data_IF_287567680249
#
_entry.id   IF_287567680249
#
_cell.length_a   1.000
_cell.length_b   1.000
_cell.length_c   1.000
_cell.angle_alpha   90.00
_cell.angle_beta   90.00
_cell.angle_gamma   90.00
#
_symmetry.space_group_name_H-M   'P 1'
#
loop_
_entity.id
_entity.type
_entity.pdbx_description
1 polymer ?
#
# COMPACT_ATOMS: atom_id res chain seq x y z
N UNK A 1 -43.63 4.05 6.31
CA UNK A 1 -42.67 3.98 7.50
C UNK A 1 -41.54 3.37 6.39
N UNK A 2 -40.50 5.06 5.58
CA UNK A 2 -39.68 4.89 5.22
C UNK A 2 -38.67 4.24 5.78
N UNK A 3 -38.11 3.06 6.31
CA UNK A 3 -36.46 2.62 6.51
C UNK A 3 -35.73 3.44 5.70
N UNK A 4 -34.95 4.32 6.43
CA UNK A 4 -33.71 5.54 5.70
C UNK A 4 -32.72 3.72 5.29
N UNK A 5 -32.18 3.68 4.06
CA UNK A 5 -31.45 2.65 3.33
C UNK A 5 -30.41 2.90 3.99
N UNK A 6 -29.66 3.97 4.66
CA UNK A 6 -28.42 4.24 5.43
C UNK A 6 -28.12 3.40 6.46
N UNK A 7 -29.40 2.49 7.05
CA UNK A 7 -28.83 1.57 8.22
C UNK A 7 -28.19 0.27 7.63
N UNK A 8 -29.16 -0.26 6.36
CA UNK A 8 -29.15 -2.04 5.91
C UNK A 8 -27.13 -1.27 5.30
N UNK A 9 -27.07 -0.61 4.80
CA UNK A 9 -25.82 0.16 4.09
C UNK A 9 -24.95 0.25 5.36
N UNK A 10 -24.91 0.54 6.50
CA UNK A 10 -23.78 0.42 7.21
C UNK A 10 -23.70 -0.19 7.90
N UNK A 11 -25.22 -1.84 8.27
CA UNK A 11 -24.40 -2.58 8.87
C UNK A 11 -23.99 -3.74 7.72
N UNK A 12 -24.72 -3.57 6.36
CA UNK A 12 -23.08 -4.47 5.34
C UNK A 12 -22.11 -3.95 5.14
N UNK A 13 -21.60 -2.35 5.39
CA UNK A 13 -20.34 -1.80 5.23
C UNK A 13 -19.70 -2.54 7.10
N UNK A 14 -20.31 -2.57 8.31
CA UNK A 14 -19.88 -3.26 9.12
C UNK A 14 -19.55 -4.65 9.18
N UNK A 15 -20.48 -5.42 8.42
CA UNK A 15 -19.99 -7.03 8.29
C UNK A 15 -19.00 -7.23 7.47
N UNK A 16 -19.24 -6.44 6.33
CA UNK A 16 -17.86 -6.33 4.99
C UNK A 16 -17.00 -6.11 6.05
N UNK A 17 -16.76 -4.92 6.67
CA UNK A 17 -15.46 -4.87 7.34
C UNK A 17 -14.80 -5.87 8.38
N UNK A 18 -15.85 -6.76 9.43
CA UNK A 18 -15.47 -7.69 9.87
C UNK A 18 -15.68 -8.91 9.19
N UNK A 19 -16.03 -9.14 7.74
CA UNK A 19 -15.47 -10.63 6.85
C UNK A 19 -14.72 -10.30 6.03
N UNK A 20 -14.30 -8.95 5.73
CA UNK A 20 -13.07 -8.54 4.67
C UNK A 20 -11.64 -8.13 5.15
N UNK A 21 -11.66 -8.73 6.82
CA UNK A 21 -9.94 -8.81 7.33
C UNK A 21 -9.65 -7.86 7.09
N UNK A 22 -8.39 -7.64 6.90
CA UNK A 22 -7.36 -7.01 7.09
C UNK A 22 -6.14 -6.72 6.16
N UNK A 23 -5.53 -6.26 4.61
CA UNK A 23 -4.90 -6.18 4.24
C UNK A 23 -3.89 -5.48 4.21
N UNK A 24 -2.18 -5.43 4.59
CA UNK A 24 -1.33 -5.05 4.85
C UNK A 24 -0.67 -5.27 3.88
N UNK A 25 0.11 -3.98 3.39
CA UNK A 25 1.19 -3.27 2.44
C UNK A 25 2.18 -2.92 2.62
N UNK A 26 3.16 -2.86 2.16
CA UNK A 26 4.48 -2.65 2.83
C UNK A 26 5.45 -3.32 2.28
N UNK A 27 7.07 -3.14 2.74
CA UNK A 27 7.84 -4.10 2.97
C UNK A 27 8.21 -4.94 4.00
N UNK A 28 8.11 -5.98 4.04
CA UNK A 28 8.18 -6.86 5.35
C UNK A 28 9.57 -7.77 5.26
N UNK A 29 10.09 -7.73 6.18
CA UNK A 29 11.03 -9.01 6.98
C UNK A 29 11.58 -8.91 8.12
N UNK A 30 12.65 -9.78 8.87
CA UNK A 30 13.38 -9.66 9.75
C UNK A 30 14.69 -9.45 9.37
N UNK A 31 15.61 -8.35 10.50
CA UNK A 31 16.65 -8.54 10.31
C UNK A 31 17.68 -9.68 10.67
N UNK A 32 18.24 -10.03 9.41
CA UNK A 32 19.07 -11.44 9.19
C UNK A 32 19.98 -11.17 8.25
N UNK A 33 20.84 -10.36 9.05
CA UNK A 33 22.65 -9.98 8.10
C UNK A 33 23.38 -8.97 8.24
N UNK A 34 24.72 -8.74 8.22
CA UNK A 34 25.48 -7.74 8.08
C UNK A 34 25.09 -6.32 7.82
N UNK A 35 24.07 -6.16 7.30
CA UNK A 35 23.61 -4.75 6.55
C UNK A 35 22.77 -3.95 7.93
N UNK A 36 23.33 -2.77 8.25
CA UNK A 36 22.81 -1.90 9.26
C UNK A 36 21.58 -1.38 9.51
N UNK A 37 20.40 -2.10 8.00
CA UNK A 37 19.36 -0.85 7.77
C UNK A 37 18.24 -2.49 6.64
N UNK A 38 17.92 -2.60 7.45
CA UNK A 38 16.53 -3.76 6.48
C UNK A 38 15.64 -2.76 5.61
N UNK A 39 14.95 -4.20 4.75
CA UNK A 39 13.95 -3.41 3.59
C UNK A 39 13.05 -2.38 4.66
N UNK A 40 12.11 -3.11 5.30
CA UNK A 40 11.13 -2.06 5.92
C UNK A 40 11.35 -0.96 6.96
N UNK A 41 12.87 -0.99 7.37
CA UNK A 41 13.54 -0.14 7.79
C UNK A 41 13.52 1.42 6.87
N UNK A 42 13.98 0.98 6.03
CA UNK A 42 14.39 1.64 4.72
C UNK A 42 13.10 2.50 3.99
N UNK A 43 12.12 1.86 4.42
CA UNK A 43 10.81 1.70 3.44
C UNK A 43 10.00 3.39 4.89
N UNK A 44 10.22 2.49 6.05
CA UNK A 44 9.60 3.75 7.22
C UNK A 44 10.53 4.86 7.22
N UNK A 45 11.91 4.63 6.75
CA UNK A 45 12.64 6.00 6.54
C UNK A 45 11.98 6.86 5.68
N UNK A 46 11.63 6.18 4.35
CA UNK A 46 11.66 7.16 3.44
C UNK A 46 10.10 7.26 3.26
N UNK A 47 9.32 6.62 4.63
CA UNK A 47 7.58 7.17 4.27
C UNK A 47 7.30 7.99 5.36
N UNK A 48 8.16 8.52 6.07
CA UNK A 48 7.41 9.52 7.24
C UNK A 48 9.07 10.42 7.31
N UNK A 49 9.87 9.80 6.45
CA UNK A 49 11.52 11.29 6.37
C UNK A 49 12.22 10.45 7.54
N UNK A 50 13.62 11.26 7.96
CA UNK A 50 13.98 11.36 9.20
C UNK A 50 14.53 12.99 9.14
N UNK A 51 13.89 13.62 9.68
CA UNK A 51 14.40 15.29 10.12
C UNK A 51 15.85 15.66 10.49
N UNK A 52 16.46 14.54 11.44
CA UNK A 52 17.84 14.25 11.95
C UNK A 52 18.74 13.89 11.20
N UNK A 53 18.55 13.46 10.02
CA UNK A 53 19.28 12.67 9.37
C UNK A 53 19.34 13.81 7.82
N UNK A 54 18.43 15.13 7.83
CA UNK A 54 17.86 15.82 6.54
C UNK A 54 17.38 14.60 5.45
N UNK A 55 16.79 13.67 5.75
CA UNK A 55 15.64 13.16 4.84
C UNK A 55 14.47 13.18 4.83
N UNK A 56 14.20 13.88 3.73
CA UNK A 56 12.60 14.40 3.62
C UNK A 56 11.69 13.30 3.24
N UNK A 57 10.49 13.52 4.57
CA UNK A 57 9.32 12.63 3.54
C UNK A 57 9.29 12.37 1.57
N UNK A 58 8.90 11.14 1.29
CA UNK A 58 8.22 10.73 0.61
C UNK A 58 7.21 9.89 0.54
N UNK A 59 6.26 10.06 1.31
CA UNK A 59 4.77 8.79 1.20
C UNK A 59 4.91 8.28 -0.28
N UNK A 60 4.83 7.10 -0.35
CA UNK A 60 4.94 6.67 -1.51
C UNK A 60 3.77 5.10 -1.10
N UNK A 61 3.57 5.23 0.79
CA UNK A 61 2.48 3.88 0.68
C UNK A 61 1.34 4.73 0.72
N UNK A 62 1.48 5.97 1.76
CA UNK A 62 -0.02 6.72 1.98
C UNK A 62 -0.82 7.11 1.27
N UNK A 63 -0.12 7.69 0.65
CA UNK A 63 -0.24 8.57 -0.63
C UNK A 63 -0.62 7.35 -1.49
N UNK A 64 0.07 6.51 -2.23
CA UNK A 64 -0.83 5.59 -3.08
C UNK A 64 -2.13 4.66 -2.76
N UNK A 65 -2.34 4.16 -1.33
CA UNK A 65 -3.48 4.22 -0.88
C UNK A 65 -4.48 5.00 -0.97
N UNK A 66 -4.07 6.50 -0.55
CA UNK A 66 -5.23 7.57 -0.39
C UNK A 66 -5.49 7.82 -1.66
N UNK A 67 -4.59 7.56 -2.63
CA UNK A 67 -5.06 8.09 -4.08
C UNK A 67 -6.00 7.35 -4.76
N UNK A 68 -5.82 5.68 -4.65
CA UNK A 68 -6.66 4.73 -5.16
C UNK A 68 -7.29 4.15 -4.43
N UNK A 69 -8.04 4.67 -3.40
CA UNK A 69 -8.95 4.21 -2.31
C UNK A 69 -10.35 4.01 -2.66
N UNK A 70 -10.91 5.04 -4.35
CA UNK A 70 -12.15 5.33 -4.74
C UNK A 70 -12.22 3.65 -5.64
N UNK A 71 -10.81 3.22 -6.06
CA UNK A 71 -11.09 2.27 -6.91
C UNK A 71 -10.58 0.53 -5.93
N UNK A 72 -10.47 1.08 -4.67
CA UNK A 72 -10.42 -0.28 -4.05
C UNK A 72 -11.76 0.19 -3.60
N UNK A 73 -12.52 0.65 -3.09
CA UNK A 73 -14.06 0.60 -3.07
C UNK A 73 -14.77 0.18 -3.45
N UNK A 74 -14.62 0.44 -5.05
CA UNK A 74 -15.51 0.45 -6.39
C UNK A 74 -15.24 -1.55 -6.28
N UNK A 75 -14.06 -1.60 -6.09
CA UNK A 75 -13.49 -3.30 -6.59
C UNK A 75 -14.45 -4.30 -5.77
N UNK A 76 -14.28 -3.71 -4.45
CA UNK A 76 -15.09 -4.39 -3.27
C UNK A 76 -16.37 -4.76 -3.37
N UNK A 77 -16.97 -3.38 -3.87
CA UNK A 77 -18.68 -3.46 -4.08
C UNK A 77 -18.93 -4.40 -5.52
N UNK A 78 -18.06 -3.97 -6.17
CA UNK A 78 -18.13 -5.09 -7.40
C UNK A 78 -18.15 -7.11 -7.07
N UNK A 79 -17.71 -7.20 -6.17
CA UNK A 79 -17.51 -8.55 -5.49
C UNK A 79 -18.61 -8.79 -4.64
N UNK A 80 -19.67 -7.92 -3.86
CA UNK A 80 -21.04 -8.28 -3.23
C UNK A 80 -21.43 -9.69 -3.84
N UNK A 81 -21.85 -9.07 -4.91
CA UNK A 81 -22.93 -10.37 -5.48
C UNK A 81 -22.16 -11.23 -5.47
N UNK A 82 -20.56 -11.61 -5.54
CA UNK A 82 -20.60 -12.90 -6.18
C UNK A 82 -20.00 -13.70 -4.93
N UNK A 83 -19.71 -13.07 -3.49
CA UNK A 83 -19.95 -12.96 -2.59
C UNK A 83 -21.61 -13.75 -1.82
N UNK A 84 -22.15 -13.30 -2.23
CA UNK A 84 -23.18 -13.71 -1.82
C UNK A 84 -23.95 -14.82 -2.46
N UNK A 85 -23.38 -14.98 -3.60
CA UNK A 85 -23.63 -16.47 -4.49
C UNK A 85 -22.82 -17.21 -4.60
N UNK A 86 -21.79 -17.12 -3.20
CA UNK A 86 -20.93 -18.01 -2.74
C UNK A 86 -19.81 -18.73 -3.99
N UNK A 87 -19.71 -17.90 -4.86
CA UNK A 87 -19.04 -17.88 -6.07
C UNK A 87 -17.43 -16.82 -6.49
N UNK A 88 -17.36 -16.32 -5.50
CA UNK A 88 -16.21 -16.16 -4.64
C UNK A 88 -15.77 -16.49 -3.00
N UNK A 89 -14.79 -16.07 -2.43
CA UNK A 89 -14.34 -16.10 -1.03
C UNK A 89 -13.35 -14.61 -0.10
N UNK A 90 -14.26 -14.08 0.68
CA UNK A 90 -13.17 -13.09 1.47
C UNK A 90 -11.55 -13.28 0.88
N UNK A 91 -11.30 -14.05 1.12
CA UNK A 91 -9.62 -14.72 1.26
C UNK A 91 -9.14 -14.31 -0.12
N UNK A 92 -10.36 -14.50 -1.30
CA UNK A 92 -9.74 -14.49 -2.68
C UNK A 92 -10.03 -13.13 -2.61
N UNK A 93 -11.02 -12.29 -2.58
CA UNK A 93 -11.23 -10.73 -2.61
C UNK A 93 -10.05 -10.32 -2.01
N UNK A 94 -9.81 -10.21 -1.15
CA UNK A 94 -8.14 -9.97 -0.18
C UNK A 94 -6.77 -10.01 -0.90
N UNK A 95 -6.49 -11.06 -1.19
CA UNK A 95 -5.78 -11.28 -2.09
C UNK A 95 -5.53 -10.83 -3.49
N UNK A 96 -6.69 -10.64 -4.39
CA UNK A 96 -6.59 -9.76 -5.47
C UNK A 96 -6.77 -8.12 -5.28
N UNK A 97 -7.36 -7.78 -3.68
CA UNK A 97 -6.81 -5.92 -3.61
C UNK A 97 -5.46 -6.06 -3.45
N UNK A 98 -4.91 -6.98 -2.45
CA UNK A 98 -3.88 -6.55 -1.69
C UNK A 98 -2.79 -6.30 -3.05
N UNK A 99 -2.78 -7.61 -3.97
CA UNK A 99 -1.81 -7.76 -5.04
C UNK A 99 -2.00 -6.38 -5.94
N UNK A 100 -3.04 -5.94 -6.01
CA UNK A 100 -3.22 -4.57 -6.77
C UNK A 100 -2.38 -3.09 -5.80
N UNK A 101 -2.66 -3.30 -4.80
CA UNK A 101 -2.29 -2.61 -4.05
C UNK A 101 -0.87 -2.47 -4.16
N UNK A 102 -0.68 -3.46 -3.75
CA UNK A 102 0.92 -3.84 -3.73
C UNK A 102 1.49 -3.01 -5.56
N UNK A 103 0.56 -3.46 -6.42
CA UNK A 103 1.30 -2.84 -7.88
C UNK A 103 0.77 -1.67 -8.40
N UNK A 104 -0.34 -0.70 -7.14
CA UNK A 104 -0.25 0.53 -7.54
C UNK A 104 0.69 1.20 -6.60
N UNK A 105 1.25 0.78 -5.55
CA UNK A 105 2.65 1.31 -4.80
C UNK A 105 3.52 1.48 -5.51
N UNK A 106 3.59 0.03 -5.71
CA UNK A 106 5.18 -0.25 -6.95
C UNK A 106 5.67 0.90 -7.95
N UNK A 107 3.92 1.17 -8.67
CA UNK A 107 3.82 2.28 -9.75
C UNK A 107 3.83 3.72 -8.97
N UNK A 108 3.25 3.89 -7.91
CA UNK A 108 3.75 5.09 -7.71
C UNK A 108 4.98 5.75 -6.92
N UNK A 109 6.16 4.50 -6.63
CA UNK A 109 6.93 4.98 -6.59
C UNK A 109 7.95 5.30 -7.66
N UNK A 110 7.53 4.89 -8.95
CA UNK A 110 7.83 5.29 -9.76
C UNK A 110 7.66 6.81 -10.44
N UNK A 111 6.29 6.58 -10.64
CA UNK A 111 5.62 7.89 -10.90
C UNK A 111 4.93 9.40 -10.37
N UNK A 112 4.36 8.93 -9.09
CA UNK A 112 4.55 9.87 -7.87
C UNK A 112 5.52 10.56 -7.76
N UNK A 113 4.81 12.23 -7.56
CA UNK A 113 5.18 13.58 -7.05
C UNK A 113 6.28 13.30 -5.75
N UNK A 114 7.91 13.23 -5.96
CA UNK A 114 8.48 13.25 -4.73
C UNK A 114 9.17 14.21 -4.29
N UNK A 115 9.32 14.90 -2.96
CA UNK A 115 10.93 15.59 -3.05
C UNK A 115 11.75 15.27 -3.76
N UNK A 116 12.43 15.95 -4.24
CA UNK A 116 13.83 15.77 -5.66
C UNK A 116 15.23 15.33 -4.76
N UNK A 117 15.83 14.90 -5.34
CA UNK A 117 17.42 14.13 -4.58
C UNK A 117 18.16 15.32 -4.18
N UNK A 118 19.32 15.48 -3.65
CA UNK A 118 20.22 16.48 -3.74
C UNK A 118 21.22 16.39 -4.89
N UNK A 119 21.66 17.33 -5.61
CA UNK A 119 22.70 16.98 -7.01
C UNK A 119 23.34 16.57 -6.42
N UNK A 120 24.40 15.87 -4.92
CA UNK A 120 25.44 15.40 -4.48
C UNK A 120 25.14 13.96 -4.52
N UNK A 121 23.52 13.18 -4.55
CA UNK A 121 23.16 12.41 -4.04
C UNK A 121 22.77 11.79 -5.57
N UNK A 122 22.54 12.70 -6.37
CA UNK A 122 22.18 12.50 -7.75
C UNK A 122 23.36 11.79 -9.06
N UNK A 123 24.84 12.79 -8.44
CA UNK A 123 25.68 12.35 -8.52
C UNK A 123 26.20 10.76 -8.45
N UNK A 124 25.85 10.46 -7.30
CA UNK A 124 26.59 9.53 -6.54
C UNK A 124 25.68 8.41 -6.97
N UNK A 125 24.71 8.32 -7.37
CA UNK A 125 23.81 7.20 -7.70
C UNK A 125 23.49 7.21 -8.75
N UNK A 126 23.87 8.15 -9.72
CA UNK A 126 23.59 7.89 -11.31
C UNK A 126 21.95 8.26 -12.10
N UNK A 127 20.99 8.78 -10.97
CA UNK A 127 19.90 8.68 -11.27
C UNK A 127 19.40 9.69 -10.55
N UNK A 128 18.17 10.61 -11.40
CA UNK A 128 17.72 11.85 -10.21
C UNK A 128 16.42 11.06 -9.68
N UNK A 129 15.54 9.74 -9.75
CA UNK A 129 14.24 9.28 -9.74
C UNK A 129 14.64 8.93 -7.94
N UNK A 130 13.92 9.42 -7.16
CA UNK A 130 13.32 9.49 -5.85
C UNK A 130 13.24 8.04 -5.66
N UNK A 131 13.20 7.19 -4.02
CA UNK A 131 13.05 5.88 -3.97
C UNK A 131 13.52 4.81 -4.54
N UNK A 132 14.01 4.71 -6.06
CA UNK A 132 14.77 3.92 -7.00
C UNK A 132 16.48 4.18 -7.03
N UNK A 133 16.64 3.25 -6.34
CA UNK A 133 18.36 3.06 -6.32
C UNK A 133 18.79 1.80 -7.60
N UNK A 134 18.84 0.48 -6.70
CA UNK A 134 18.76 -0.21 -6.95
C UNK A 134 17.48 -0.87 -7.53
N UNK A 135 16.15 -0.41 -7.23
CA UNK A 135 14.96 -1.43 -7.12
C UNK A 135 14.69 -1.85 -6.05
N UNK A 136 15.94 -2.07 -5.58
CA UNK A 136 15.52 -3.47 -4.05
C UNK A 136 14.01 -3.14 -3.62
N UNK A 137 14.11 -2.08 -3.07
CA UNK A 137 13.00 -1.39 -2.10
C UNK A 137 11.53 -1.18 -2.40
N UNK A 138 11.62 -0.94 -3.82
CA UNK A 138 10.24 -0.96 -4.70
C UNK A 138 9.97 -2.62 -5.14
N UNK A 139 10.63 -3.45 -5.47
CA UNK A 139 10.68 -4.88 -5.35
C UNK A 139 10.16 -5.72 -3.76
N UNK A 140 10.73 -4.83 -3.05
CA UNK A 140 10.38 -5.07 -1.53
C UNK A 140 8.69 -5.41 -1.21
N UNK A 141 8.27 -4.34 -1.43
CA UNK A 141 6.66 -3.88 -1.60
C UNK A 141 5.87 -5.07 -2.14
N UNK A 142 4.89 -5.39 -1.42
CA UNK A 142 4.02 -6.66 -1.59
C UNK A 142 2.54 -6.20 -0.67
N UNK A 143 2.04 -7.73 -0.28
CA UNK A 143 0.78 -7.39 0.60
C UNK A 143 0.99 -8.62 1.44
N UNK A 144 0.03 -8.57 2.80
CA UNK A 144 0.08 -10.04 3.53
C UNK A 144 -1.49 -9.75 3.78
N UNK A 145 -2.53 -10.71 3.52
CA UNK A 145 -3.69 -10.93 4.18
C UNK A 145 -3.84 -11.46 5.44
N UNK A 146 -4.46 -10.72 6.21
CA UNK A 146 -4.29 -11.02 7.56
C UNK A 146 -6.22 -11.29 8.10
N UNK A 147 -5.87 -12.34 8.85
CA UNK A 147 -7.46 -12.96 9.55
C UNK A 147 -8.31 -12.29 10.59
#
# INVERSE_FOLDING_TARGET
MSENPSWILKQFQKQANKFLGKVEIGAFGMHSGKRSITMPDLAAIHEYGAPSRKIPERSFLRASITLNQGKYGKYLLGEVKDLLLLRTTPTKIKQVLGMQAAADVQMYMVNGKFTPLKAKTIKRKGSSKPLIDTGQLRQSITYRVVD
#
